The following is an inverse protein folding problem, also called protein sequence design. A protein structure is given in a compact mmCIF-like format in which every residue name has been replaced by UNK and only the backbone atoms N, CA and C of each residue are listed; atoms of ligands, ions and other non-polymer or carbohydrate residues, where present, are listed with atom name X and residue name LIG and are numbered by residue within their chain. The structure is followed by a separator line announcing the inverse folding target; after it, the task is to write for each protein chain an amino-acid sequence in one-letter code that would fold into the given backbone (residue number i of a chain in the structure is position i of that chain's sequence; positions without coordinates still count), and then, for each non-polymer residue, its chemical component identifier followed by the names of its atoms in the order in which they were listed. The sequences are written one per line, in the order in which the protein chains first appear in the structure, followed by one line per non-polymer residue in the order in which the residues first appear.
data_IF_176314243485
#
_entry.id   IF_176314243485
#
_cell.length_a   1.000
_cell.length_b   1.000
_cell.length_c   1.000
_cell.angle_alpha   90.00
_cell.angle_beta   90.00
_cell.angle_gamma   90.00
#
_symmetry.space_group_name_H-M   'P 1'
#
loop_
_entity.id
_entity.type
_entity.pdbx_description
1 polymer ?
#
# COMPACT_ATOMS: atom_id res chain seq x y z
N UNK A 1 0.51 10.91 -17.09
CA UNK A 1 0.92 10.29 -15.55
C UNK A 1 -0.59 10.18 -14.49
N UNK A 2 -0.66 9.03 -14.26
CA UNK A 2 -1.88 9.23 -13.40
C UNK A 2 -2.00 9.50 -12.07
N UNK A 3 -2.59 10.13 -12.04
CA UNK A 3 -2.42 11.04 -10.43
C UNK A 3 -3.09 10.34 -9.53
N UNK A 4 -3.51 9.29 -8.55
CA UNK A 4 -3.76 8.47 -7.74
C UNK A 4 -3.85 8.83 -6.47
N UNK A 5 -5.45 9.58 -6.40
CA UNK A 5 -5.36 10.05 -5.00
C UNK A 5 -5.75 9.35 -4.01
N UNK A 6 -5.21 9.13 -2.52
CA UNK A 6 -5.60 8.11 -1.48
C UNK A 6 -6.01 8.94 -0.63
N UNK A 7 -7.36 8.50 -0.51
CA UNK A 7 -8.36 9.15 0.80
C UNK A 7 -7.73 8.58 1.89
N UNK A 8 -8.33 9.07 3.27
CA UNK A 8 -7.76 8.91 4.61
C UNK A 8 -8.39 7.70 4.70
N UNK A 9 -9.85 7.23 4.49
CA UNK A 9 -10.44 6.31 4.82
C UNK A 9 -9.52 4.65 4.38
N UNK A 10 -8.94 4.95 3.05
CA UNK A 10 -8.22 4.04 2.37
C UNK A 10 -6.78 4.14 3.03
N UNK A 11 -5.86 4.75 3.38
CA UNK A 11 -5.04 4.93 3.92
C UNK A 11 -4.85 4.12 5.56
N UNK A 12 -6.46 4.20 6.37
CA UNK A 12 -6.71 4.04 7.80
C UNK A 12 -6.69 2.35 7.06
N UNK A 13 -7.05 1.96 6.05
CA UNK A 13 -7.00 0.22 6.10
C UNK A 13 -5.71 0.04 5.92
N UNK A 14 -4.90 0.61 5.07
CA UNK A 14 -3.41 0.27 4.80
C UNK A 14 -2.54 0.36 6.00
N UNK A 15 -2.77 1.30 7.01
CA UNK A 15 -2.03 1.88 8.58
C UNK A 15 -2.85 -0.03 8.85
N UNK A 16 -3.97 -0.08 8.98
CA UNK A 16 -4.45 -1.41 9.73
C UNK A 16 -3.98 -2.44 8.92
N UNK A 17 -3.94 -3.20 7.68
CA UNK A 17 -3.20 -4.51 7.03
C UNK A 17 -1.75 -4.10 8.05
N UNK A 18 -0.94 -3.00 7.42
CA UNK A 18 0.45 -3.00 7.54
C UNK A 18 0.55 -3.62 9.10
N UNK A 19 -0.13 -3.25 10.00
CA UNK A 19 -0.23 -3.64 11.40
C UNK A 19 -0.32 -4.69 11.47
N UNK A 20 -1.73 -5.55 11.10
CA UNK A 20 -1.89 -7.23 11.32
C UNK A 20 -0.86 -8.01 10.88
N UNK A 21 -0.71 -7.43 9.37
CA UNK A 21 0.62 -8.24 8.64
C UNK A 21 2.03 -8.40 9.67
N UNK A 22 2.79 -6.85 9.93
CA UNK A 22 3.91 -6.83 10.22
C UNK A 22 4.42 -6.16 11.25
N UNK A 23 3.21 -5.75 12.38
CA UNK A 23 3.46 -5.12 13.78
C UNK A 23 3.59 -3.82 13.60
N UNK A 24 3.74 -2.99 12.66
CA UNK A 24 4.44 -1.71 12.13
C UNK A 24 3.15 -0.92 12.19
N UNK A 25 3.36 -0.30 12.71
CA UNK A 25 2.50 1.05 13.11
C UNK A 25 2.55 2.26 11.94
N UNK A 26 2.36 2.46 10.71
CA UNK A 26 2.24 3.73 9.87
C UNK A 26 2.24 4.83 10.71
N UNK A 27 2.43 6.00 10.63
CA UNK A 27 1.92 7.31 10.94
C UNK A 27 1.39 7.75 10.28
N UNK A 28 0.10 9.19 10.33
CA UNK A 28 -0.42 10.08 8.96
C UNK A 28 0.22 10.37 8.07
N UNK A 29 2.22 11.23 8.76
CA UNK A 29 2.96 11.65 8.14
C UNK A 29 3.34 11.15 7.04
N UNK A 30 2.85 9.52 6.90
CA UNK A 30 3.93 8.86 5.97
C UNK A 30 3.08 8.46 5.11
N UNK A 31 1.34 8.80 4.97
CA UNK A 31 0.74 9.12 4.06
C UNK A 31 0.88 9.15 2.50
N UNK A 32 2.01 10.25 2.10
CA UNK A 32 2.56 10.58 0.70
C UNK A 32 3.10 9.52 0.12
N UNK A 33 4.08 8.52 1.11
CA UNK A 33 5.68 7.95 1.09
C UNK A 33 4.51 6.74 0.51
N UNK A 34 3.11 6.38 1.33
CA UNK A 34 2.68 5.06 1.42
C UNK A 34 2.20 5.14 -0.47
N UNK A 35 1.10 6.33 -0.20
CA UNK A 35 0.43 7.17 -1.99
C UNK A 35 1.17 6.70 -3.21
N UNK A 36 2.87 7.63 -2.66
CA UNK A 36 4.11 7.31 -4.36
C UNK A 36 4.33 5.55 -4.18
N UNK A 37 4.59 4.91 -3.33
CA UNK A 37 5.38 3.67 -3.24
C UNK A 37 4.12 2.21 -3.94
N UNK A 38 2.77 2.69 -3.12
CA UNK A 38 1.87 2.08 -3.93
C UNK A 38 1.33 2.41 -5.33
N UNK A 39 1.23 3.97 -5.69
CA UNK A 39 1.08 4.29 -7.21
C UNK A 39 1.26 3.07 -8.12
N UNK A 40 2.64 3.22 -8.00
CA UNK A 40 3.55 2.15 -9.06
C UNK A 40 2.95 1.02 -8.83
N UNK A 41 2.92 0.45 -8.28
CA UNK A 41 1.60 -0.90 -8.09
C UNK A 41 0.55 -1.08 -8.53
N UNK A 42 -0.49 0.11 -8.47
CA UNK A 42 -1.60 0.12 -8.83
C UNK A 42 -1.25 0.45 -10.41
N UNK A 43 -0.56 0.82 -11.06
CA UNK A 43 0.10 0.36 -12.27
C UNK A 43 -0.33 -0.32 -12.95
N UNK A 44 0.90 -1.61 -11.72
CA UNK A 44 1.50 -2.75 -12.46
C UNK A 44 0.60 -3.52 -12.39
N UNK A 45 -0.94 -3.40 -11.16
CA UNK A 45 -1.54 -4.33 -11.11
C UNK A 45 -2.60 -4.08 -12.31
N UNK A 46 -2.77 -2.80 -13.22
CA UNK A 46 -3.57 -2.22 -13.73
C UNK A 46 -5.21 -1.75 -13.29
N UNK A 47 -5.04 -2.17 -11.89
CA UNK A 47 -6.41 -1.26 -10.85
C UNK A 47 -6.62 0.14 -11.15
N UNK A 48 -7.60 0.84 -10.75
CA UNK A 48 -7.61 2.46 -11.10
C UNK A 48 -7.71 2.94 -10.13
N UNK A 49 -7.79 2.32 -8.94
CA UNK A 49 -7.81 3.19 -7.29
C UNK A 49 -6.83 2.04 -6.10
N UNK A 50 -6.81 2.89 -4.90
CA UNK A 50 -6.41 2.18 -3.85
C UNK A 50 -7.18 1.04 -3.29
N UNK A 51 -8.47 1.40 -3.32
CA UNK A 51 -9.60 0.70 -3.07
C UNK A 51 -9.68 -0.81 -3.67
N UNK A 52 -9.39 -0.82 -5.33
CA UNK A 52 -9.62 -1.76 -6.04
C UNK A 52 -8.35 -2.68 -5.76
N UNK A 53 -7.21 -1.60 -5.40
CA UNK A 53 -5.77 -2.49 -5.15
C UNK A 53 -5.80 -2.87 -3.12
N UNK A 54 -6.73 -2.58 -2.61
CA UNK A 54 -6.88 -3.20 -1.14
C UNK A 54 -7.81 -4.37 -1.39
N UNK A 55 -8.55 -4.38 -2.06
CA UNK A 55 -9.90 -5.78 -2.27
C UNK A 55 -8.70 -6.65 -3.15
N UNK A 56 -7.76 -6.53 -4.16
CA UNK A 56 -7.06 -7.47 -4.58
C UNK A 56 -6.15 -8.31 -3.61
N UNK A 57 -5.33 -7.14 -2.96
CA UNK A 57 -4.50 -7.96 -1.41
C UNK A 57 -5.30 -8.66 -0.32
N UNK A 58 -6.46 -8.33 -0.42
CA UNK A 58 -7.69 -9.04 0.14
C UNK A 58 -8.58 -10.30 0.01
N UNK A 59 -8.77 -10.33 -1.69
CA UNK A 59 -9.49 -11.60 -1.84
C UNK A 59 -8.10 -12.88 -2.27
N UNK A 60 -7.02 -12.47 -2.17
CA UNK A 60 -5.88 -13.57 -1.85
C UNK A 60 -5.66 -14.01 -3.27
N UNK A 61 -6.24 -13.64 -4.48
CA UNK A 61 -6.05 -13.78 -5.95
C UNK A 61 -4.82 -13.67 -6.10
N UNK A 62 -3.73 -12.81 -5.61
CA UNK A 62 -2.51 -12.28 -5.61
C UNK A 62 -1.50 -12.78 -4.32
N UNK A 63 -1.31 -13.86 -4.02
CA UNK A 63 -0.39 -14.04 -2.88
C UNK A 63 0.39 -13.14 -2.57
N UNK A 64 1.35 -13.38 -3.66
CA UNK A 64 2.53 -12.51 -3.63
C UNK A 64 2.28 -11.18 -3.67
N UNK A 65 1.34 -10.30 -4.12
CA UNK A 65 1.08 -9.19 -4.40
C UNK A 65 0.93 -8.69 -2.37
N UNK A 66 0.65 -9.49 -1.48
CA UNK A 66 0.42 -8.80 0.00
C UNK A 66 1.67 -8.92 0.08
N UNK A 67 2.95 -9.84 0.43
CA UNK A 67 3.71 -9.72 0.41
C UNK A 67 4.30 -8.36 -0.35
N UNK A 68 4.68 -7.79 -1.39
CA UNK A 68 5.12 -7.20 -1.97
C UNK A 68 4.57 -5.84 -1.50
N UNK A 69 3.60 -5.75 -1.40
CA UNK A 69 2.79 -4.34 -0.38
C UNK A 69 3.13 -3.73 1.11
N UNK A 70 3.23 -5.32 1.50
CA UNK A 70 4.23 -5.12 2.99
C UNK A 70 5.98 -4.45 2.19
N UNK A 71 6.29 -5.61 2.29
CA UNK A 71 7.94 -5.10 1.87
C UNK A 71 7.92 -3.41 1.11
N UNK A 72 7.09 -3.32 0.40
CA UNK A 72 7.34 -2.05 -0.15
C UNK A 72 6.74 -0.63 1.37
N UNK A 73 5.57 -1.07 1.81
CA UNK A 73 5.33 -0.17 3.12
C UNK A 73 6.50 -0.28 4.75
N UNK A 74 7.03 -1.23 4.50
CA UNK A 74 7.63 -1.71 5.76
C UNK A 74 9.59 -1.17 5.12
N UNK A 75 10.33 -1.69 3.81
CA UNK A 75 11.44 -1.07 3.77
C UNK A 75 11.49 0.70 4.23
N UNK A 76 12.37 0.65 5.25
CA UNK A 76 13.24 1.50 5.52
C UNK A 76 14.51 1.77 4.35
N UNK A 77 13.95 2.68 3.73
CA UNK A 77 15.26 2.90 2.23
C UNK A 77 16.31 3.69 3.66
N UNK A 78 17.51 2.74 3.72
CA UNK A 78 18.47 2.88 4.84
C UNK A 78 19.71 3.40 3.97
N UNK A 79 19.70 4.58 3.02
CA UNK A 79 20.84 5.18 2.68
C UNK A 79 22.21 4.92 3.36
N UNK A 80 22.77 4.15 2.80
CA UNK A 80 24.33 4.31 3.53
C UNK A 80 25.39 4.92 2.26
#
# INVERSE_FOLDING_TARGET
MSIYHISDQEFAQFQRFIFDAAGISLSSAKKAMVSGRLAKRLQQCNVADYGAYFKLLASGEAPGEMQTAVDLLTTNETYF
#
